data_IF_595588009540
#
_entry.id   IF_595588009540
#
_cell.length_a   1.000
_cell.length_b   1.000
_cell.length_c   1.000
_cell.angle_alpha   90.00
_cell.angle_beta   90.00
_cell.angle_gamma   90.00
#
_symmetry.space_group_name_H-M   'P 1'
#
loop_
_entity.id
_entity.type
_entity.pdbx_description
1 polymer ?
#
# COMPACT_ATOMS: atom_id res chain seq x y z
N UNK A 1 43.78 -0.77 14.42
CA UNK A 1 42.82 -1.99 13.74
C UNK A 1 41.96 -1.10 13.02
N UNK A 2 41.91 -0.42 11.62
CA UNK A 2 41.02 -0.36 10.72
C UNK A 2 40.50 -1.30 10.66
N UNK A 3 38.71 -0.71 10.76
CA UNK A 3 38.08 -1.39 10.42
C UNK A 3 37.43 -2.49 9.28
N UNK A 4 37.41 -3.25 8.85
CA UNK A 4 37.61 -4.06 7.53
C UNK A 4 36.83 -3.67 6.69
N UNK A 5 37.18 -3.53 6.13
CA UNK A 5 35.95 -2.73 4.79
C UNK A 5 35.27 -3.87 4.30
N UNK A 6 33.82 -4.29 4.49
CA UNK A 6 32.99 -5.10 4.13
C UNK A 6 33.37 -5.10 2.02
N UNK A 7 34.23 -6.02 1.43
CA UNK A 7 34.23 -5.98 0.17
C UNK A 7 33.12 -6.76 -0.48
N UNK A 8 32.67 -5.75 -1.55
CA UNK A 8 31.12 -6.17 -1.86
C UNK A 8 31.20 -6.79 -3.31
N UNK A 9 30.38 -7.51 -3.76
CA UNK A 9 30.78 -8.32 -4.54
C UNK A 9 30.71 -7.99 -6.07
N UNK A 10 30.14 -6.56 -5.76
CA UNK A 10 30.01 -5.74 -7.12
C UNK A 10 29.81 -3.97 -6.52
N UNK A 11 30.55 -2.94 -7.28
CA UNK A 11 30.81 -1.36 -6.51
C UNK A 11 29.56 -0.81 -6.00
N UNK A 12 28.54 -1.24 -7.10
CA UNK A 12 26.93 -0.84 -6.94
C UNK A 12 26.26 -1.48 -5.96
N UNK A 13 26.66 -1.69 -5.42
CA UNK A 13 26.10 -2.80 -3.76
C UNK A 13 26.54 -2.10 -2.73
N UNK A 14 27.63 -1.55 -2.67
CA UNK A 14 28.01 -0.62 -2.01
C UNK A 14 27.37 0.56 -1.48
N UNK A 15 26.44 1.30 -0.86
CA UNK A 15 25.69 1.93 -0.78
C UNK A 15 27.03 3.57 -0.73
N UNK A 16 28.01 3.10 -0.56
CA UNK A 16 29.29 3.74 -0.26
C UNK A 16 29.76 4.85 -1.16
N UNK A 17 29.42 4.01 -2.51
CA UNK A 17 30.57 4.18 -3.79
C UNK A 17 29.55 5.54 -4.85
N UNK A 18 28.00 5.53 -4.39
CA UNK A 18 27.48 6.40 -5.03
C UNK A 18 26.39 6.77 -4.05
N UNK A 19 25.25 5.51 -3.16
CA UNK A 19 24.25 6.49 -2.57
C UNK A 19 24.03 7.17 -1.38
N UNK A 20 25.19 7.34 -0.79
CA UNK A 20 25.50 7.58 0.41
C UNK A 20 26.21 9.34 -0.08
N UNK A 21 27.09 9.42 -1.17
CA UNK A 21 27.90 10.38 -1.80
C UNK A 21 26.80 11.10 -2.26
N UNK A 22 25.61 10.71 -3.15
CA UNK A 22 24.85 11.14 -3.71
C UNK A 22 24.08 12.46 -3.09
N UNK A 23 23.43 11.55 -1.48
CA UNK A 23 22.32 11.79 -0.30
C UNK A 23 23.01 13.31 0.21
N UNK A 24 24.70 12.94 0.38
CA UNK A 24 25.71 13.90 1.01
C UNK A 24 25.69 15.35 -0.15
N UNK A 25 26.15 14.81 -1.28
CA UNK A 25 25.95 15.69 -2.37
C UNK A 25 24.30 16.44 -1.96
N UNK A 26 23.34 16.30 -2.20
CA UNK A 26 22.44 17.21 -2.78
C UNK A 26 21.92 18.44 -1.97
N UNK A 27 21.82 18.83 -1.04
CA UNK A 27 21.62 20.50 -0.13
C UNK A 27 23.10 21.11 -0.89
N UNK A 28 24.40 20.80 -1.34
CA UNK A 28 25.35 21.27 -2.06
C UNK A 28 25.31 21.93 -3.35
N UNK A 29 24.45 20.58 -3.85
CA UNK A 29 24.53 20.99 -5.60
C UNK A 29 22.96 21.62 -5.93
N UNK A 30 21.98 21.46 -4.76
CA UNK A 30 20.53 22.11 -5.15
C UNK A 30 21.07 23.36 -4.57
N UNK A 31 21.66 24.39 -3.66
CA UNK A 31 22.31 25.71 -3.47
C UNK A 31 23.18 26.19 -4.08
N UNK A 32 24.17 25.62 -5.02
CA UNK A 32 24.51 26.13 -6.44
C UNK A 32 23.79 26.37 -7.02
N UNK A 33 22.69 25.65 -7.70
CA UNK A 33 22.00 25.76 -8.96
C UNK A 33 21.38 26.58 -9.16
N UNK A 34 20.73 26.84 -7.83
CA UNK A 34 19.60 27.31 -7.45
C UNK A 34 19.77 29.03 -6.59
N UNK A 35 19.85 29.95 -7.81
CA UNK A 35 19.66 31.09 -7.08
C UNK A 35 18.55 32.09 -7.77
N UNK A 36 17.96 33.38 -6.79
CA UNK A 36 16.71 33.62 -7.36
C UNK A 36 16.38 34.03 -8.89
N UNK A 37 17.50 34.02 -9.54
CA UNK A 37 17.39 34.40 -11.09
C UNK A 37 16.82 33.16 -11.88
N UNK A 38 17.66 32.04 -10.91
CA UNK A 38 17.21 30.52 -11.63
C UNK A 38 15.69 30.08 -11.46
N UNK A 39 15.00 30.48 -10.17
CA UNK A 39 13.68 29.78 -10.31
C UNK A 39 12.83 30.05 -10.51
N UNK A 40 12.76 31.00 -11.97
CA UNK A 40 11.85 30.80 -12.71
C UNK A 40 12.07 30.03 -14.29
N UNK A 41 13.52 29.92 -14.34
CA UNK A 41 14.05 29.27 -15.51
C UNK A 41 13.99 27.40 -15.89
N UNK A 42 13.29 27.71 -16.77
CA UNK A 42 12.92 25.73 -17.12
C UNK A 42 14.21 25.67 -17.37
N UNK A 43 15.08 25.83 -18.14
CA UNK A 43 16.36 25.28 -18.69
C UNK A 43 17.46 25.11 -17.39
N UNK A 44 17.39 25.63 -16.59
CA UNK A 44 18.35 25.18 -14.90
C UNK A 44 17.60 24.36 -14.24
N UNK A 45 16.43 24.02 -14.55
CA UNK A 45 15.29 22.80 -14.07
C UNK A 45 15.86 21.19 -15.22
N UNK A 46 16.03 21.52 -16.33
CA UNK A 46 16.47 20.65 -16.83
C UNK A 46 17.84 19.90 -16.92
N UNK A 47 18.63 21.32 -17.02
CA UNK A 47 20.14 21.05 -16.38
C UNK A 47 20.28 20.78 -15.51
N UNK A 48 19.47 20.89 -14.36
CA UNK A 48 19.80 20.22 -13.08
C UNK A 48 19.45 18.54 -13.25
N UNK A 49 18.38 18.23 -13.62
CA UNK A 49 17.36 16.75 -14.19
C UNK A 49 18.55 16.18 -14.90
N UNK A 50 19.48 16.77 -15.73
CA UNK A 50 20.37 16.54 -16.67
C UNK A 50 21.96 16.14 -16.01
N UNK A 51 22.43 16.85 -15.35
CA UNK A 51 23.32 16.28 -15.07
C UNK A 51 23.82 15.88 -13.46
N UNK A 52 22.90 16.25 -12.71
CA UNK A 52 22.78 15.62 -11.24
C UNK A 52 22.46 14.34 -10.59
N UNK A 53 22.60 13.67 -9.84
CA UNK A 53 22.37 12.27 -9.62
C UNK A 53 21.14 12.36 -9.61
N UNK A 54 20.33 10.82 -10.01
CA UNK A 54 18.82 10.95 -10.30
C UNK A 54 18.13 11.02 -8.88
N UNK A 55 19.05 10.30 -8.02
CA UNK A 55 18.52 10.89 -6.76
C UNK A 55 18.24 11.66 -6.30
N UNK A 56 19.45 12.77 -6.42
CA UNK A 56 18.85 14.44 -6.31
C UNK A 56 17.38 14.82 -6.44
N UNK A 57 16.70 14.82 -8.11
CA UNK A 57 15.71 15.02 -8.58
C UNK A 57 14.18 14.59 -7.82
N UNK A 58 14.95 13.03 -7.20
CA UNK A 58 13.48 12.03 -6.45
C UNK A 58 13.13 12.73 -5.06
N UNK A 59 14.60 13.22 -4.65
CA UNK A 59 15.12 14.05 -2.95
C UNK A 59 14.01 15.32 -3.18
N UNK A 60 14.32 16.28 -4.30
CA UNK A 60 13.50 17.15 -4.66
C UNK A 60 11.83 16.90 -4.76
N UNK A 61 11.37 16.65 -5.42
CA UNK A 61 10.36 16.08 -5.84
C UNK A 61 9.58 15.33 -4.28
N UNK A 62 10.41 14.10 -3.87
CA UNK A 62 9.54 14.03 -2.43
C UNK A 62 10.17 15.08 -1.33
N UNK A 63 10.92 16.33 -1.08
CA UNK A 63 10.53 17.43 -0.47
C UNK A 63 8.94 18.25 -1.14
N UNK A 64 9.50 18.44 -2.15
CA UNK A 64 8.15 19.34 -2.82
C UNK A 64 6.35 18.73 -2.06
N UNK A 65 5.78 17.32 -2.56
CA UNK A 65 5.05 16.65 -2.38
C UNK A 65 5.28 16.48 -0.56
N UNK A 66 6.22 16.46 0.07
CA UNK A 66 5.88 16.74 1.36
C UNK A 66 5.00 17.83 1.83
N UNK A 67 5.72 18.94 1.68
CA UNK A 67 5.19 20.54 1.61
C UNK A 67 3.73 20.71 1.46
N UNK A 68 3.78 20.01 -0.04
CA UNK A 68 1.88 20.01 -0.67
C UNK A 68 1.46 19.24 0.55
N UNK A 69 0.93 18.34 1.01
CA UNK A 69 0.84 17.40 1.98
C UNK A 69 0.37 17.94 3.28
N UNK A 70 1.54 18.39 3.72
CA UNK A 70 1.39 19.60 5.15
C UNK A 70 0.76 20.73 4.65
N UNK A 71 1.15 21.79 3.90
CA UNK A 71 0.03 22.41 3.71
C UNK A 71 -1.48 22.31 3.24
N UNK A 72 -2.08 21.45 2.54
CA UNK A 72 -3.20 21.46 2.31
C UNK A 72 -3.81 20.29 3.35
N UNK A 73 -2.96 19.77 4.26
CA UNK A 73 -3.40 19.49 5.50
C UNK A 73 -4.26 20.91 6.35
N UNK A 74 -3.14 21.49 6.40
CA UNK A 74 -3.65 22.96 7.05
C UNK A 74 -4.78 23.56 6.12
N UNK A 75 -4.33 23.60 5.20
CA UNK A 75 -5.77 23.92 4.06
C UNK A 75 -7.24 23.37 4.71
N UNK A 76 -7.28 22.03 4.60
CA UNK A 76 -8.00 21.50 4.64
C UNK A 76 -9.14 20.96 5.59
N UNK A 77 -8.00 20.71 6.82
CA UNK A 77 -8.00 19.83 7.96
C UNK A 77 -7.93 18.01 7.97
N UNK A 78 -7.99 18.03 6.85
CA UNK A 78 -7.67 16.44 6.14
C UNK A 78 -6.61 15.88 5.98
N UNK A 79 -6.05 15.13 6.75
CA UNK A 79 -4.37 14.46 7.14
C UNK A 79 -4.32 13.38 5.85
N UNK A 80 -5.60 12.74 5.33
CA UNK A 80 -5.45 11.75 4.07
C UNK A 80 -4.69 12.22 2.60
N UNK A 81 -4.42 13.57 2.47
CA UNK A 81 -3.56 14.07 1.72
C UNK A 81 -2.53 12.88 0.92
N UNK A 82 -1.89 12.62 1.94
CA UNK A 82 -0.56 11.59 1.32
C UNK A 82 -1.37 10.29 1.10
N UNK A 83 -2.67 9.66 1.39
CA UNK A 83 -3.60 8.55 1.21
C UNK A 83 -4.14 8.54 0.10
N UNK A 84 -4.28 9.77 -0.63
CA UNK A 84 -4.67 9.55 -2.48
C UNK A 84 -3.44 9.79 -3.10
N UNK A 85 -2.22 9.84 -2.76
CA UNK A 85 -0.93 9.93 -3.65
C UNK A 85 0.04 9.03 -3.92
N UNK A 86 -0.70 7.85 -2.49
CA UNK A 86 -0.16 6.44 -2.33
C UNK A 86 -0.15 5.85 -3.62
N UNK A 87 -1.39 5.95 -4.00
CA UNK A 87 -2.19 5.70 -5.34
C UNK A 87 -1.22 5.83 -6.72
N UNK A 88 -0.01 7.01 -7.06
CA UNK A 88 0.54 7.69 -8.13
C UNK A 88 2.02 7.29 -7.87
N UNK A 89 2.77 7.99 -6.50
CA UNK A 89 4.13 8.15 -6.54
C UNK A 89 4.63 7.14 -6.44
N UNK A 90 4.59 5.85 -6.09
CA UNK A 90 5.60 4.75 -6.45
C UNK A 90 5.93 4.50 -7.34
N UNK A 91 4.74 4.44 -8.99
CA UNK A 91 5.06 4.58 -10.06
C UNK A 91 5.83 5.96 -10.34
N UNK A 92 5.74 7.22 -9.93
CA UNK A 92 6.43 8.13 -10.30
C UNK A 92 7.93 8.25 -10.09
N UNK A 93 8.07 7.53 -9.09
CA UNK A 93 9.51 7.37 -8.87
C UNK A 93 10.30 6.20 -9.50
N UNK A 94 9.29 5.20 -10.08
CA UNK A 94 9.71 4.30 -10.63
C UNK A 94 10.00 4.54 -11.62
N UNK A 95 9.15 5.33 -12.55
CA UNK A 95 8.95 6.00 -13.98
C UNK A 95 10.28 7.02 -13.84
N UNK A 96 10.61 7.72 -13.01
CA UNK A 96 11.70 8.95 -12.66
C UNK A 96 12.84 8.22 -13.18
N UNK A 97 13.15 7.07 -12.27
CA UNK A 97 14.35 6.11 -12.58
C UNK A 97 14.79 5.15 -14.08
N UNK A 98 13.54 4.79 -14.34
CA UNK A 98 13.64 4.10 -15.62
C UNK A 98 13.98 5.24 -16.94
N UNK A 99 12.87 6.52 -16.88
CA UNK A 99 13.37 7.01 -18.14
C UNK A 99 14.19 8.25 -17.89
N UNK A 100 14.84 8.44 -16.52
CA UNK A 100 15.98 9.40 -16.54
C UNK A 100 17.09 9.46 -18.09
N UNK A 101 17.29 8.41 -18.00
CA UNK A 101 18.74 8.10 -19.00
C UNK A 101 17.76 8.88 -20.78
N UNK A 102 16.80 8.68 -20.55
CA UNK A 102 15.79 9.34 -21.97
C UNK A 102 16.74 10.80 -21.71
N UNK A 103 16.55 11.79 -20.84
CA UNK A 103 16.22 13.01 -20.81
C UNK A 103 18.22 13.15 -20.72
N UNK A 104 18.75 12.57 -20.08
CA UNK A 104 20.72 12.53 -19.90
C UNK A 104 21.24 12.15 -21.41
N UNK A 105 22.55 13.08 -21.71
CA UNK A 105 23.51 13.13 -22.69
C UNK A 105 23.73 12.05 -23.04
N UNK A 106 23.63 11.34 -23.98
CA UNK A 106 24.06 9.56 -24.48
C UNK A 106 25.15 10.37 -25.49
N UNK A 107 26.40 9.58 -25.70
CA UNK A 107 27.32 9.62 -27.15
C UNK A 107 26.49 9.17 -28.08
N UNK A 108 26.88 10.05 -29.54
CA UNK A 108 26.09 9.20 -30.04
C UNK A 108 27.30 8.32 -30.99
N UNK A 109 26.81 6.91 -31.17
CA UNK A 109 27.44 5.72 -31.63
C UNK A 109 28.27 6.12 -33.16
N UNK A 110 29.59 5.78 -32.75
CA UNK A 110 30.65 6.07 -33.85
C UNK A 110 30.08 4.90 -35.07
N UNK A 111 29.47 4.57 -36.41
CA UNK A 111 29.43 3.41 -36.86
C UNK A 111 30.58 3.23 -37.69
N UNK A 112 30.47 1.91 -38.02
CA UNK A 112 32.00 1.34 -38.85
C UNK A 112 32.42 2.34 -39.90
N UNK A 113 31.28 2.99 -40.55
CA UNK A 113 31.63 3.47 -42.11
C UNK A 113 31.90 4.73 -41.51
N UNK A 114 31.62 5.59 -40.25
CA UNK A 114 31.82 7.45 -40.01
C UNK A 114 30.68 8.12 -39.91
N UNK A 115 29.74 7.34 -40.10
CA UNK A 115 28.30 7.79 -39.74
C UNK A 115 27.97 8.31 -38.04
N UNK A 116 27.56 9.32 -38.11
CA UNK A 116 26.84 9.09 -36.28
C UNK A 116 25.27 8.53 -36.39
N UNK A 117 25.15 7.72 -35.61
CA UNK A 117 24.10 6.94 -35.29
C UNK A 117 23.49 7.62 -33.75
N UNK A 118 22.02 8.33 -34.01
CA UNK A 118 21.71 8.99 -32.54
C UNK A 118 20.75 7.83 -32.22
N UNK A 119 21.00 7.78 -30.87
CA UNK A 119 20.23 6.34 -29.53
C UNK A 119 18.78 6.75 -30.00
N UNK A 120 17.95 5.52 -30.39
CA UNK A 120 16.82 5.96 -31.18
C UNK A 120 15.64 5.90 -29.36
N UNK A 121 14.77 5.69 -28.82
CA UNK A 121 14.20 6.03 -28.09
C UNK A 121 14.61 4.67 -26.62
N UNK A 122 14.39 3.41 -27.78
CA UNK A 122 14.65 1.92 -26.59
C UNK A 122 16.14 2.00 -26.41
N UNK A 123 17.04 2.30 -27.07
CA UNK A 123 18.55 2.81 -26.75
C UNK A 123 18.76 3.29 -25.16
N UNK A 124 17.73 4.47 -24.90
CA UNK A 124 17.78 4.93 -23.46
C UNK A 124 16.98 4.69 -22.38
N UNK A 125 16.06 3.35 -22.74
CA UNK A 125 15.57 3.03 -21.63
C UNK A 125 15.60 1.30 -21.13
N UNK A 126 16.41 1.12 -20.31
CA UNK A 126 16.39 -0.21 -19.70
C UNK A 126 15.59 -1.27 -19.90
N UNK A 127 14.97 -2.27 -20.34
CA UNK A 127 14.37 -3.27 -20.73
C UNK A 127 13.73 -3.73 -19.33
N UNK A 128 14.96 -3.76 -17.77
CA UNK A 128 14.65 -4.53 -16.84
C UNK A 128 13.94 -3.77 -16.09
N UNK A 129 14.13 -2.15 -15.98
CA UNK A 129 14.11 -0.76 -15.33
C UNK A 129 12.23 -0.56 -16.12
N UNK A 130 12.33 -0.31 -17.55
CA UNK A 130 11.13 -0.54 -17.85
C UNK A 130 10.09 -1.51 -17.24
N UNK A 131 10.39 -3.20 -17.53
CA UNK A 131 10.05 -3.85 -16.61
C UNK A 131 9.27 -3.63 -15.13
N UNK A 132 10.02 -3.65 -14.31
CA UNK A 132 9.67 -3.13 -13.43
C UNK A 132 8.79 -2.05 -13.34
N UNK A 133 8.89 -0.77 -13.88
CA UNK A 133 7.81 0.20 -14.12
C UNK A 133 6.16 -0.02 -14.50
N UNK A 134 6.53 -1.02 -15.99
CA UNK A 134 5.47 -1.38 -15.70
C UNK A 134 4.23 -2.75 -14.97
N UNK A 135 4.68 -3.28 -14.07
CA UNK A 135 4.59 -3.98 -12.74
C UNK A 135 4.03 -2.82 -11.77
N UNK A 136 4.94 -1.60 -11.52
CA UNK A 136 4.10 -0.73 -10.59
C UNK A 136 2.98 0.09 -11.40
N UNK A 137 2.71 0.24 -12.72
CA UNK A 137 1.82 0.99 -13.00
C UNK A 137 0.40 -0.04 -13.14
N UNK A 138 1.06 -1.52 -13.40
CA UNK A 138 -0.12 -2.38 -13.31
C UNK A 138 -0.74 -2.50 -11.26
N UNK A 139 -0.05 -2.50 -10.49
CA UNK A 139 -0.10 -2.21 -9.31
C UNK A 139 -1.13 -1.20 -8.86
N UNK A 140 -0.51 0.06 -9.22
CA UNK A 140 -1.13 1.59 -9.08
C UNK A 140 -2.52 1.22 -9.93
N UNK A 141 -2.56 0.86 -10.55
CA UNK A 141 -3.88 1.00 -11.55
C UNK A 141 -5.26 0.40 -10.81
N UNK A 142 -4.26 -1.30 -10.34
CA UNK A 142 -4.87 -2.11 -9.11
C UNK A 142 -5.57 -1.01 -8.23
N UNK A 143 -4.48 -0.42 -7.35
CA UNK A 143 -4.83 0.66 -6.25
C UNK A 143 -5.87 1.76 -6.53
N UNK A 144 -5.57 2.25 -7.18
CA UNK A 144 -6.52 3.27 -7.86
C UNK A 144 -7.96 3.04 -8.09
N UNK A 145 -8.27 1.80 -9.00
CA UNK A 145 -9.50 1.40 -9.05
C UNK A 145 -9.87 1.39 -7.83
N UNK A 146 -9.23 0.69 -6.74
CA UNK A 146 -9.66 0.42 -5.13
C UNK A 146 -10.03 1.29 -4.71
N UNK A 147 -9.30 2.58 -4.77
CA UNK A 147 -9.11 4.07 -3.93
C UNK A 147 -10.67 4.25 -4.87
N UNK A 148 -10.95 4.40 -5.72
CA UNK A 148 -11.67 5.56 -6.72
C UNK A 148 -13.34 4.72 -6.28
N UNK A 149 -13.13 3.08 -6.09
CA UNK A 149 -14.36 2.63 -5.32
C UNK A 149 -14.96 3.13 -4.17
N UNK A 150 -14.03 2.72 -3.69
CA UNK A 150 -14.47 3.17 -1.88
C UNK A 150 -14.58 4.69 -1.48
N UNK A 151 -14.17 5.53 -2.82
CA UNK A 151 -14.77 7.04 -2.61
C UNK A 151 -13.65 8.02 -2.31
N UNK A 152 -12.33 7.46 -1.88
CA UNK A 152 -10.94 8.21 -1.31
C UNK A 152 -10.65 9.45 -1.69
N UNK A 153 -11.09 9.39 -2.77
CA UNK A 153 -10.83 11.01 -3.32
C UNK A 153 -12.18 12.27 -3.65
N UNK A 154 -13.31 11.42 -2.77
CA UNK A 154 -14.35 12.52 -2.68
C UNK A 154 -14.23 13.64 -1.27
N UNK A 155 -14.53 14.77 -2.04
CA UNK A 155 -13.87 16.21 -1.31
C UNK A 155 -14.62 16.01 0.16
N UNK A 156 -13.39 16.08 1.17
CA UNK A 156 -13.92 15.55 2.59
C UNK A 156 -13.89 14.27 3.38
N UNK A 157 -13.48 13.39 2.28
CA UNK A 157 -13.46 11.93 2.76
C UNK A 157 -11.79 11.78 3.15
N UNK A 158 -11.76 11.24 4.81
CA UNK A 158 -10.29 10.96 5.29
C UNK A 158 -10.44 9.66 5.80
N UNK A 159 -9.27 8.68 6.27
CA UNK A 159 -9.01 7.51 6.62
C UNK A 159 -9.52 7.40 7.78
N UNK A 160 -10.29 6.62 8.62
CA UNK A 160 -10.83 6.67 9.46
C UNK A 160 -9.64 6.56 10.52
N UNK A 161 -8.47 5.95 10.48
CA UNK A 161 -7.77 5.84 11.66
C UNK A 161 -7.02 7.09 11.85
N UNK A 162 -7.00 8.16 10.81
CA UNK A 162 -6.73 9.81 11.24
C UNK A 162 -7.14 10.33 12.33
N UNK A 163 -9.28 10.41 12.77
CA UNK A 163 -9.71 10.81 13.63
C UNK A 163 -9.61 10.24 14.74
N UNK A 164 -9.57 9.07 15.08
CA UNK A 164 -8.91 8.43 16.16
C UNK A 164 -7.89 8.45 16.88
N UNK A 165 -6.38 8.44 16.01
CA UNK A 165 -5.11 8.94 16.29
C UNK A 165 -5.54 10.62 16.92
N UNK A 166 -5.76 11.30 16.04
CA UNK A 166 -6.46 13.21 16.89
C UNK A 166 -7.01 13.15 17.70
N UNK A 167 -8.15 12.24 17.84
CA UNK A 167 -8.79 12.44 19.26
C UNK A 167 -7.69 11.87 20.21
N UNK A 168 -7.13 11.03 20.47
CA UNK A 168 -5.84 10.81 21.47
C UNK A 168 -4.68 11.79 21.89
N UNK A 169 -4.75 12.77 20.63
CA UNK A 169 -3.33 13.53 20.83
C UNK A 169 -3.90 14.90 21.32
N UNK A 170 -3.15 15.38 22.14
CA UNK A 170 -3.46 16.86 22.49
C UNK A 170 -3.01 18.17 21.12
N UNK A 171 -3.56 19.44 20.78
CA UNK A 171 -2.98 19.69 19.41
C UNK A 171 -1.96 20.01 19.44
N UNK A 172 -0.79 20.12 19.93
CA UNK A 172 0.66 20.27 19.45
C UNK A 172 1.29 19.00 19.51
N UNK A 173 0.92 17.97 20.08
CA UNK A 173 1.36 16.79 19.45
C UNK A 173 1.22 15.93 17.96
N UNK A 174 -0.17 16.02 18.38
CA UNK A 174 -0.97 16.23 16.44
C UNK A 174 -0.42 16.77 15.45
N UNK A 175 -0.29 18.39 15.63
CA UNK A 175 0.86 19.09 15.00
C UNK A 175 1.98 18.36 14.47
N UNK A 176 2.78 17.92 15.89
CA UNK A 176 4.25 17.19 15.11
C UNK A 176 3.91 15.64 14.71
N UNK A 177 3.18 15.28 14.79
CA UNK A 177 2.91 13.86 14.49
C UNK A 177 2.63 14.04 12.50
N UNK A 178 2.00 14.73 12.76
CA UNK A 178 1.26 15.30 11.25
C UNK A 178 2.11 15.63 10.36
N UNK A 179 3.13 16.54 11.12
CA UNK A 179 4.21 17.01 9.98
C UNK A 179 5.26 16.09 10.05
N UNK A 180 6.02 15.33 10.67
CA UNK A 180 7.29 14.48 11.07
C UNK A 180 6.34 12.77 9.73
N UNK A 181 5.41 12.68 10.56
CA UNK A 181 4.69 11.02 10.29
C UNK A 181 3.98 11.20 8.39
N UNK A 182 3.02 11.85 8.50
CA UNK A 182 2.14 11.81 7.60
C UNK A 182 2.51 12.70 6.16
N UNK A 183 3.26 13.81 6.69
CA UNK A 183 3.68 14.60 5.51
C UNK A 183 5.29 13.96 5.07
N UNK A 184 6.21 13.83 6.24
CA UNK A 184 7.32 13.90 5.84
C UNK A 184 7.53 12.29 5.30
N UNK A 185 7.33 11.35 6.93
CA UNK A 185 7.93 9.88 6.98
C UNK A 185 6.65 8.89 5.48
N UNK A 186 5.86 9.31 5.11
CA UNK A 186 5.04 8.59 4.25
C UNK A 186 5.70 9.01 3.05
N UNK A 187 5.80 10.50 2.78
CA UNK A 187 6.47 10.40 1.38
C UNK A 187 7.86 9.81 1.09
N UNK A 188 8.72 9.85 2.19
CA UNK A 188 10.19 9.51 2.08
C UNK A 188 9.79 7.73 1.65
N UNK A 189 8.83 7.33 2.80
CA UNK A 189 8.62 5.38 2.45
C UNK A 189 7.92 5.44 0.84
N UNK A 190 7.13 5.98 0.09
CA UNK A 190 6.65 6.66 -1.18
C UNK A 190 8.05 5.66 -2.11
N UNK A 191 9.13 6.97 -1.71
CA UNK A 191 10.43 7.23 -2.33
C UNK A 191 10.98 5.92 -2.17
N UNK A 192 11.40 5.38 -1.25
CA UNK A 192 11.84 4.58 -1.07
C UNK A 192 11.79 3.21 -1.70
N UNK A 193 10.26 3.49 -1.98
CA UNK A 193 9.94 2.05 -2.67
C UNK A 193 10.81 1.85 -4.32
N UNK A 194 11.42 2.69 -4.88
CA UNK A 194 12.12 2.59 -6.15
C UNK A 194 13.43 2.73 -6.06
N UNK A 195 14.06 2.26 -4.41
CA UNK A 195 15.34 2.36 -4.65
C UNK A 195 15.94 0.60 -5.13
N UNK A 196 15.20 0.38 -5.39
CA UNK A 196 15.77 -1.17 -5.95
C UNK A 196 15.93 -0.61 -7.75
N UNK A 197 15.19 -0.16 -8.21
CA UNK A 197 15.40 0.72 -9.48
C UNK A 197 16.78 1.83 -9.67
N UNK A 198 16.71 2.33 -8.54
CA UNK A 198 18.05 3.30 -8.37
C UNK A 198 18.97 2.52 -8.54
N UNK A 199 19.38 1.47 -7.72
CA UNK A 199 20.45 0.23 -7.70
C UNK A 199 20.73 -0.18 -9.03
N UNK A 200 19.82 -0.73 -9.55
CA UNK A 200 19.98 -0.89 -10.69
C UNK A 200 20.53 -0.17 -11.84
N UNK A 201 19.60 0.98 -11.86
CA UNK A 201 20.15 2.23 -12.78
C UNK A 201 21.51 2.83 -12.58
N UNK A 202 22.19 2.66 -11.47
CA UNK A 202 23.87 2.69 -11.35
C UNK A 202 24.45 2.18 -11.87
N UNK A 203 24.17 0.66 -11.89
CA UNK A 203 24.76 -0.11 -12.53
C UNK A 203 25.45 0.25 -14.09
N UNK A 204 24.66 0.82 -14.89
CA UNK A 204 24.54 1.59 -16.20
C UNK A 204 25.18 2.67 -15.95
N UNK A 205 25.54 3.59 -15.12
CA UNK A 205 26.76 4.62 -14.21
C UNK A 205 27.92 4.73 -15.38
N UNK A 206 28.65 5.63 -15.65
CA UNK A 206 30.02 5.49 -16.31
C UNK A 206 30.41 5.27 -15.21
N UNK A 207 31.00 5.73 -14.05
CA UNK A 207 31.18 4.83 -12.85
C UNK A 207 31.67 3.45 -13.02
N UNK A 208 30.68 2.56 -13.36
CA UNK A 208 30.84 1.07 -12.98
C UNK A 208 30.52 0.64 -14.50
N UNK A 209 30.23 1.04 -15.56
CA UNK A 209 29.92 0.23 -16.94
C UNK A 209 31.67 -0.69 -17.25
N UNK A 210 32.26 -0.16 -16.57
CA UNK A 210 33.57 -1.27 -16.47
C UNK A 210 33.78 -2.42 -16.10
N UNK A 211 32.87 -2.27 -14.43
CA UNK A 211 32.06 -3.39 -14.14
C UNK A 211 31.08 -4.55 -14.03
N UNK A 212 31.31 -5.47 -15.35
CA UNK A 212 30.06 -5.73 -15.78
C UNK A 212 29.11 -7.09 -14.62
N UNK A 213 27.86 -6.60 -14.57
CA UNK A 213 26.68 -7.69 -13.76
C UNK A 213 26.67 -8.81 -14.70
N UNK A 214 26.42 -10.26 -13.73
CA UNK A 214 25.77 -11.22 -14.50
C UNK A 214 25.11 -10.91 -15.58
N UNK A 215 23.67 -10.32 -14.74
CA UNK A 215 22.46 -10.73 -15.73
C UNK A 215 22.69 -8.48 -16.23
N UNK A 216 23.03 -8.22 -17.08
CA UNK A 216 22.93 -7.43 -17.57
C UNK A 216 21.25 -6.44 -17.20
N UNK A 217 20.88 -5.20 -17.40
CA UNK A 217 19.99 -4.49 -16.99
C UNK A 217 19.41 -4.54 -18.51
N UNK A 218 20.42 -4.32 -19.45
CA UNK A 218 19.95 -4.24 -20.55
C UNK A 218 19.25 -5.30 -21.70
N UNK A 219 19.02 -5.95 -21.19
CA UNK A 219 18.32 -6.87 -21.45
C UNK A 219 17.44 -7.88 -20.71
N UNK A 220 16.45 -8.43 -20.74
CA UNK A 220 15.08 -9.74 -20.39
C UNK A 220 16.18 -10.93 -20.03
N UNK A 221 15.89 -12.02 -18.65
CA UNK A 221 16.14 -12.75 -18.82
C UNK A 221 14.75 -14.16 -18.26
N UNK A 222 14.99 -15.33 -18.23
CA UNK A 222 13.98 -16.15 -18.00
C UNK A 222 13.32 -15.90 -16.27
N UNK A 223 14.55 -15.20 -15.45
CA UNK A 223 14.10 -14.82 -13.80
C UNK A 223 13.54 -13.18 -14.17
N UNK A 224 13.87 -12.43 -14.77
CA UNK A 224 12.76 -11.21 -15.24
C UNK A 224 11.06 -12.13 -15.24
N UNK A 225 10.70 -12.57 -16.02
CA UNK A 225 9.67 -12.92 -16.85
C UNK A 225 8.91 -14.19 -15.31
N UNK A 226 9.66 -15.01 -14.77
CA UNK A 226 9.45 -15.39 -13.49
C UNK A 226 8.99 -14.39 -12.37
N UNK A 227 9.50 -13.21 -12.20
CA UNK A 227 9.72 -12.29 -11.40
C UNK A 227 8.14 -11.66 -11.75
N UNK A 228 8.20 -10.95 -13.03
CA UNK A 228 6.70 -10.73 -13.57
C UNK A 228 5.62 -11.36 -13.21
N UNK A 229 5.72 -12.58 -13.88
CA UNK A 229 4.67 -13.97 -13.51
C UNK A 229 3.91 -13.75 -12.17
N UNK A 230 4.93 -13.91 -10.81
CA UNK A 230 4.89 -14.27 -9.88
C UNK A 230 4.14 -12.71 -9.17
N UNK A 231 4.34 -11.45 -9.49
CA UNK A 231 4.14 -9.95 -9.62
C UNK A 231 2.76 -10.25 -9.70
N UNK A 232 2.40 -10.64 -10.98
CA UNK A 232 0.81 -10.67 -11.45
C UNK A 232 0.01 -11.28 -11.22
N UNK A 233 0.45 -12.91 -10.27
CA UNK A 233 -0.47 -13.71 -10.01
C UNK A 233 -0.58 -13.25 -8.29
N UNK A 234 0.35 -12.98 -7.64
CA UNK A 234 0.00 -11.66 -6.26
C UNK A 234 -0.66 -10.64 -6.94
N UNK A 235 -0.64 -10.13 -7.68
CA UNK A 235 -1.93 -8.78 -7.81
C UNK A 235 -2.99 -9.67 -8.04
N UNK A 236 -3.22 -10.20 -8.74
CA UNK A 236 -4.94 -11.17 -9.14
C UNK A 236 -5.09 -11.60 -7.79
N UNK A 237 -4.64 -12.15 -6.93
CA UNK A 237 -5.52 -12.42 -5.40
C UNK A 237 -5.23 -11.73 -4.76
N UNK A 238 -4.50 -10.62 -4.45
CA UNK A 238 -4.80 -9.35 -4.33
C UNK A 238 -5.55 -8.47 -4.24
N UNK A 239 -6.08 -8.41 -5.76
CA UNK A 239 -7.48 -7.80 -6.07
C UNK A 239 -8.96 -8.87 -5.94
N UNK A 240 -8.40 -10.19 -5.83
CA UNK A 240 -9.60 -10.94 -4.96
C UNK A 240 -9.72 -10.39 -3.96
N UNK A 241 -8.98 -10.50 -2.83
CA UNK A 241 -8.81 -10.19 -1.38
C UNK A 241 -9.70 -8.82 -1.33
N UNK A 242 -9.30 -8.02 -2.38
CA UNK A 242 -9.98 -6.40 -2.38
C UNK A 242 -11.93 -6.70 -2.35
N UNK A 243 -11.69 -7.75 -3.49
CA UNK A 243 -12.79 -7.64 -3.86
C UNK A 243 -13.99 -8.39 -3.04
N UNK A 244 -13.15 -9.54 -2.31
CA UNK A 244 -13.73 -10.31 -1.00
C UNK A 244 -14.32 -9.38 0.01
N UNK A 245 -13.17 -8.06 0.17
CA UNK A 245 -13.96 -7.04 1.43
C UNK A 245 -14.96 -5.73 0.97
N UNK A 246 -14.57 -6.04 -0.27
CA UNK A 246 -15.51 -4.70 -0.62
C UNK A 246 -17.16 -5.11 -0.71
N UNK A 247 -17.25 -6.59 -1.29
CA UNK A 247 -19.04 -7.58 -0.86
C UNK A 247 -18.78 -7.50 0.01
N UNK A 248 -17.94 -7.85 1.24
CA UNK A 248 -18.50 -7.60 2.47
C UNK A 248 -19.02 -6.26 3.20
N UNK A 249 -18.18 -5.16 2.88
CA UNK A 249 -18.25 -4.17 3.47
C UNK A 249 -19.69 -3.17 2.58
N UNK A 250 -19.87 -3.66 1.31
CA UNK A 250 -21.32 -2.99 0.54
C UNK A 250 -22.17 -4.18 1.36
N UNK A 251 -22.23 -5.21 1.84
CA UNK A 251 -23.41 -6.15 2.30
C UNK A 251 -24.01 -5.59 3.58
N UNK A 252 -22.96 -5.54 4.40
CA UNK A 252 -22.41 -4.57 5.98
C UNK A 252 -23.23 -3.37 5.69
N UNK A 253 -23.47 -2.42 4.85
CA UNK A 253 -23.81 -1.02 4.69
C UNK A 253 -25.30 -1.44 3.76
N UNK A 254 -25.81 -2.51 3.60
CA UNK A 254 -26.98 -2.45 2.96
C UNK A 254 -27.30 -2.60 1.56
N UNK A 255 -25.80 -2.33 0.68
CA UNK A 255 -25.88 -2.70 -0.55
C UNK A 255 -25.51 -3.83 -1.23
N UNK A 256 -25.52 -4.12 -2.64
CA UNK A 256 -25.14 -4.98 -3.58
C UNK A 256 -23.71 -5.20 -3.69
N UNK A 257 -23.15 -5.82 -4.50
CA UNK A 257 -21.64 -6.20 -5.01
C UNK A 257 -21.22 -4.57 -5.97
N UNK A 258 -22.46 -4.14 -6.66
CA UNK A 258 -22.13 -2.73 -7.42
C UNK A 258 -22.54 -1.37 -6.71
N UNK A 259 -22.88 -1.68 -5.51
CA UNK A 259 -22.92 -0.45 -4.33
C UNK A 259 -24.49 -0.05 -4.55
N UNK A 260 -24.97 -0.42 -4.87
CA UNK A 260 -26.45 -0.54 -5.11
C UNK A 260 -27.27 -0.55 -3.71
N UNK A 261 -28.30 -0.15 -3.25
CA UNK A 261 -29.03 -0.26 -2.29
C UNK A 261 -29.62 -1.77 -2.20
N UNK A 262 -29.78 -2.57 -1.54
CA UNK A 262 -30.23 -4.06 -1.48
C UNK A 262 -31.81 -3.90 -1.37
N UNK A 263 -32.81 -4.85 -2.02
CA UNK A 263 -34.47 -4.41 -2.25
C UNK A 263 -35.09 -3.82 -1.00
N UNK A 264 -34.18 -4.91 -0.04
CA UNK A 264 -35.41 -4.80 1.05
C UNK A 264 -34.72 -3.43 2.25
N UNK A 265 -33.41 -2.68 1.86
CA UNK A 265 -32.95 -1.89 2.58
C UNK A 265 -33.81 -0.51 1.59
N UNK A 266 -34.16 -0.78 0.32
CA UNK A 266 -34.99 0.40 -0.49
C UNK A 266 -36.27 0.51 0.05
N UNK A 267 -36.85 -0.72 0.47
CA UNK A 267 -37.98 -0.45 1.01
C UNK A 267 -38.10 0.25 2.55
N UNK A 268 -37.35 -0.19 3.48
CA UNK A 268 -36.69 0.48 4.40
C UNK A 268 -36.62 2.44 4.49
N UNK A 269 -35.94 2.58 3.76
CA UNK A 269 -35.81 3.82 3.16
C UNK A 269 -37.06 4.70 2.59
N UNK A 270 -37.87 3.91 1.76
CA UNK A 270 -38.93 4.11 1.11
C UNK A 270 -39.85 4.73 2.32
N UNK A 271 -40.23 3.47 3.31
CA UNK A 271 -40.85 3.85 4.18
C UNK A 271 -40.67 4.84 5.27
N UNK A 272 -39.46 5.45 5.60
CA UNK A 272 -39.36 6.36 6.48
C UNK A 272 -39.41 7.68 5.66
N UNK A 273 -39.21 7.51 4.29
CA UNK A 273 -39.87 9.01 3.73
C UNK A 273 -41.09 9.13 3.15
N UNK A 274 -42.07 7.84 3.49
CA UNK A 274 -43.75 7.91 3.26
C UNK A 274 -44.19 8.48 4.98
N UNK A 275 -43.31 7.98 5.79
CA UNK A 275 -43.82 8.55 7.12
C UNK A 275 -43.45 10.00 7.28
N UNK A 276 -42.78 10.79 6.53
CA UNK A 276 -42.36 11.96 6.55
C UNK A 276 -43.22 12.89 6.08
N UNK A 277 -44.50 12.42 5.55
CA UNK A 277 -45.22 12.88 4.32
C UNK A 277 -47.21 12.65 4.87
N UNK A 278 -46.86 13.14 6.23
CA UNK A 278 -48.04 13.41 6.93
C UNK A 278 -48.62 15.11 7.14
N UNK A 279 -49.38 15.19 6.58
CA UNK A 279 -49.28 17.29 6.81
C UNK A 279 -50.04 17.18 8.03
N UNK A 280 -49.65 18.64 8.21
CA UNK A 280 -49.61 18.96 9.95
C UNK A 280 -51.04 19.71 9.89
N UNK A 281 -51.93 18.94 11.19
CA UNK A 281 -53.27 19.53 11.77
C UNK A 281 -52.76 20.68 12.60
N UNK A 282 -53.62 21.71 12.76
CA UNK A 282 -53.91 22.84 13.16
C UNK A 282 -53.96 22.60 14.77
N UNK A 283 -53.81 23.06 16.05
CA UNK A 283 -54.28 23.40 16.85
C UNK A 283 -53.90 23.66 18.25
N UNK A 284 -53.36 24.44 19.04
CA UNK A 284 -53.25 24.70 20.36
C UNK A 284 -52.62 23.67 21.46
N UNK A 285 -51.85 24.74 22.15
CA UNK A 285 -51.29 24.41 23.52
C UNK A 285 -51.50 23.63 24.09
N UNK A 286 -50.87 22.28 25.23
CA UNK A 286 -50.89 22.85 26.87
C UNK A 286 -49.59 21.56 27.07
N UNK A 287 -48.74 22.30 28.20
CA UNK A 287 -47.44 21.90 28.75
C UNK A 287 -47.54 20.17 29.56
N UNK A 288 -47.21 19.40 28.92
CA UNK A 288 -47.20 18.09 29.83
C UNK A 288 -45.48 17.26 29.92
N UNK A 289 -45.09 17.22 30.65
CA UNK A 289 -44.50 16.17 30.75
C UNK A 289 -43.63 15.26 30.10
N UNK A 290 -42.16 15.61 29.72
CA UNK A 290 -41.51 14.56 29.10
C UNK A 290 -40.77 13.52 30.38
N UNK A 291 -41.51 12.27 29.56
CA UNK A 291 -41.52 11.19 29.91
C UNK A 291 -40.40 10.35 29.02
N UNK A 292 -39.31 9.95 29.05
CA UNK A 292 -38.21 9.22 28.26
C UNK A 292 -39.10 8.10 28.05
N UNK A 293 -39.70 7.68 26.91
CA UNK A 293 -39.64 6.64 26.51
C UNK A 293 -38.92 6.25 26.00
N UNK A 294 -37.95 4.95 26.31
CA UNK A 294 -36.84 4.06 26.03
C UNK A 294 -37.29 2.95 25.44
N UNK A 295 -37.95 3.21 24.33
CA UNK A 295 -38.60 2.29 22.99
C UNK A 295 -38.17 2.60 21.74
N UNK A 296 -36.93 1.94 21.60
CA UNK A 296 -36.46 1.88 20.18
C UNK A 296 -36.19 0.19 19.92
N UNK A 297 -37.04 -0.05 19.21
CA UNK A 297 -37.12 -1.96 19.32
C UNK A 297 -36.25 -2.08 18.38
N UNK A 298 -35.69 -2.85 18.24
CA UNK A 298 -34.44 -3.25 17.34
C UNK A 298 -34.48 -4.02 16.20
N UNK A 299 -34.45 -3.04 14.92
CA UNK A 299 -34.11 -2.89 13.86
C UNK A 299 -33.56 -4.16 13.24
N UNK A 300 -35.00 -5.28 13.14
CA UNK A 300 -34.68 -6.45 12.79
C UNK A 300 -33.88 -6.70 11.12
N UNK A 301 -32.98 -7.01 11.11
CA UNK A 301 -31.90 -7.02 9.60
C UNK A 301 -32.56 -8.21 8.59
N UNK A 302 -32.59 -7.78 7.36
CA UNK A 302 -33.26 -8.28 6.84
C UNK A 302 -32.71 -9.74 6.65
N UNK A 303 -33.17 -11.12 6.62
CA UNK A 303 -33.35 -12.77 5.93
C UNK A 303 -33.20 -12.52 5.06
N UNK A 304 -32.33 -12.57 4.02
CA UNK A 304 -32.90 -13.13 2.49
C UNK A 304 -31.53 -13.41 1.97
N UNK A 305 -31.84 -15.03 2.34
CA UNK A 305 -30.83 -16.03 0.96
C UNK A 305 -30.15 -15.22 -0.18
N UNK A 306 -29.75 -14.67 -0.37
CA UNK A 306 -29.27 -14.15 -1.45
C UNK A 306 -28.32 -14.96 -1.98
N UNK A 307 -28.56 -15.52 -3.51
CA UNK A 307 -27.26 -16.44 -4.21
C UNK A 307 -26.21 -16.00 -4.59
N UNK A 308 -25.84 -14.15 -4.11
CA UNK A 308 -25.37 -13.69 -4.88
C UNK A 308 -23.86 -13.21 -4.18
N UNK A 309 -23.49 -13.15 -3.25
CA UNK A 309 -22.25 -13.11 -2.73
C UNK A 309 -21.62 -14.60 -2.42
N UNK A 310 -21.12 -15.59 -2.73
CA UNK A 310 -19.84 -16.65 -2.31
C UNK A 310 -18.87 -16.73 -1.21
N UNK A 311 -18.60 -15.31 -1.26
CA UNK A 311 -17.48 -15.03 0.02
C UNK A 311 -17.97 -14.06 0.99
N UNK A 312 -19.38 -14.05 1.36
CA UNK A 312 -20.02 -13.26 1.93
C UNK A 312 -21.14 -13.75 2.59
N UNK A 313 -21.03 -14.02 3.84
CA UNK A 313 -22.63 -14.70 4.47
C UNK A 313 -23.52 -13.57 4.95
N UNK A 314 -24.73 -13.58 5.41
CA UNK A 314 -25.34 -12.69 6.05
C UNK A 314 -24.84 -13.16 7.65
N UNK A 315 -24.37 -14.26 7.75
CA UNK A 315 -23.41 -14.57 9.11
C UNK A 315 -22.44 -13.71 9.66
N UNK A 316 -21.54 -13.41 8.07
CA UNK A 316 -20.27 -12.32 8.45
C UNK A 316 -20.54 -11.34 8.66
N UNK A 317 -21.62 -10.59 8.24
CA UNK A 317 -22.24 -9.36 8.63
C UNK A 317 -22.17 -9.17 10.20
N UNK A 318 -23.07 -10.22 10.36
CA UNK A 318 -23.63 -10.05 11.96
C UNK A 318 -22.86 -10.22 12.73
N UNK A 319 -21.57 -11.18 12.59
CA UNK A 319 -20.04 -11.21 13.14
C UNK A 319 -19.59 -10.19 13.32
N UNK A 320 -19.64 -9.38 12.16
CA UNK A 320 -19.00 -8.08 12.00
C UNK A 320 -17.46 -7.95 11.34
N UNK A 321 -17.37 -9.12 10.49
CA UNK A 321 -16.62 -8.99 9.79
C UNK A 321 -16.36 -10.26 9.37
N UNK A 322 -15.38 -10.05 8.07
CA UNK A 322 -15.40 -11.42 7.09
C UNK A 322 -14.47 -12.62 7.24
N UNK A 323 -14.34 -14.47 7.10
CA UNK A 323 -14.12 -14.87 7.48
C UNK A 323 -13.55 -15.79 6.39
N UNK A 324 -14.36 -15.72 5.10
CA UNK A 324 -14.27 -16.89 3.94
C UNK A 324 -13.59 -16.48 3.00
N UNK A 325 -12.93 -17.43 1.77
CA UNK A 325 -12.18 -17.54 1.09
C UNK A 325 -10.82 -17.00 1.12
N UNK A 326 -10.10 -16.10 1.14
CA UNK A 326 -8.63 -15.57 1.16
C UNK A 326 -8.68 -15.22 3.13
N UNK A 327 -9.72 -14.70 3.42
CA UNK A 327 -9.52 -14.42 4.79
C UNK A 327 -9.56 -15.38 5.62
N UNK A 328 -9.99 -16.89 5.22
CA UNK A 328 -9.96 -18.33 5.73
C UNK A 328 -8.39 -18.73 6.40
N UNK A 329 -7.74 -18.24 5.55
CA UNK A 329 -6.39 -18.59 5.60
C UNK A 329 -5.13 -17.28 5.92
N UNK A 330 -5.64 -15.43 5.76
CA UNK A 330 -5.20 -14.90 6.06
C UNK A 330 -6.00 -13.79 6.64
N UNK A 331 -5.98 -13.02 7.89
CA UNK A 331 -6.47 -12.15 8.33
C UNK A 331 -6.75 -10.99 7.39
N UNK A 332 -5.27 -10.43 6.93
CA UNK A 332 -5.04 -9.15 5.95
C UNK A 332 -4.74 -9.86 4.60
N UNK A 333 -5.03 -10.52 3.86
CA UNK A 333 -4.51 -11.31 2.87
C UNK A 333 -3.96 -10.35 1.35
N UNK A 334 -4.62 -8.90 1.63
CA UNK A 334 -4.54 -7.96 0.82
C UNK A 334 -3.07 -7.25 0.70
N UNK A 335 -2.91 -7.01 2.76
CA UNK A 335 -1.87 -6.66 3.13
C UNK A 335 -0.68 -7.51 3.11
N UNK A 336 -1.30 -9.00 2.86
CA UNK A 336 0.24 -9.84 3.07
C UNK A 336 0.81 -10.00 1.27
N UNK A 337 -0.48 -9.42 0.32
CA UNK A 337 -0.14 -9.45 -1.12
C UNK A 337 0.76 -8.13 -1.05
N UNK A 338 0.24 -7.08 -0.46
CA UNK A 338 0.94 -5.64 -0.79
C UNK A 338 2.38 -5.71 -0.23
N UNK A 339 2.82 -6.11 0.97
CA UNK A 339 3.94 -6.35 1.30
C UNK A 339 5.13 -7.33 0.12
N UNK A 340 4.16 -8.83 -0.17
CA UNK A 340 4.96 -9.36 -1.24
C UNK A 340 5.30 -8.91 -2.38
N UNK A 341 4.04 -8.03 -2.93
CA UNK A 341 4.72 -7.08 -4.25
C UNK A 341 6.39 -6.52 -4.14
N UNK A 342 6.10 -5.66 -2.92
CA UNK A 342 7.81 -4.74 -2.71
C UNK A 342 8.87 -6.05 -2.21
N UNK A 343 8.83 -7.14 -2.30
CA UNK A 343 9.75 -7.94 -2.10
C UNK A 343 10.22 -8.81 -3.54
N UNK A 344 9.41 -9.58 -4.28
CA UNK A 344 9.15 -9.14 -5.85
C UNK A 344 9.86 -8.42 -6.80
N UNK A 345 9.47 -6.96 -6.60
CA UNK A 345 10.15 -5.67 -7.23
C UNK A 345 11.50 -5.61 -6.82
N UNK A 346 11.83 -6.00 -5.02
CA UNK A 346 12.86 -5.93 -4.59
C UNK A 346 14.26 -7.14 -4.68
N UNK A 347 13.67 -8.69 -5.48
CA UNK A 347 14.00 -9.47 -6.23
C UNK A 347 14.59 -9.55 -7.68
N UNK A 348 14.72 -8.33 -8.34
CA UNK A 348 15.29 -7.87 -9.48
C UNK A 348 16.88 -7.43 -9.15
N UNK A 349 16.88 -7.20 -7.93
CA UNK A 349 18.38 -7.22 -7.53
C UNK A 349 19.26 -7.86 -7.17
N UNK A 350 18.74 -9.11 -6.48
CA UNK A 350 19.54 -9.78 -6.50
C UNK A 350 19.66 -11.19 -7.81
N UNK A 351 18.52 -11.12 -8.66
CA UNK A 351 18.49 -11.41 -9.86
C UNK A 351 19.35 -10.61 -11.02
N UNK A 352 20.16 -9.57 -10.93
CA UNK A 352 20.87 -8.88 -11.18
C UNK A 352 22.41 -9.09 -10.98
N UNK A 353 22.43 -9.52 -10.14
CA UNK A 353 23.98 -9.73 -9.47
C UNK A 353 24.53 -10.98 -8.85
N UNK A 354 23.48 -12.04 -8.79
CA UNK A 354 23.73 -13.23 -8.60
C UNK A 354 24.64 -14.09 -9.74
N UNK A 355 25.88 -14.50 -9.33
CA UNK A 355 26.66 -15.29 -9.88
C UNK A 355 26.29 -15.99 -10.44
N UNK A 356 26.55 -16.92 -11.65
CA UNK A 356 25.81 -17.82 -12.70
C UNK A 356 26.41 -19.27 -11.59
N UNK A 357 27.30 -19.21 -11.14
CA UNK A 357 27.64 -20.38 -10.13
C UNK A 357 27.21 -19.93 -8.55
N UNK A 358 26.46 -20.87 -8.37
CA UNK A 358 25.63 -20.00 -7.14
C UNK A 358 26.14 -20.36 -5.68
N UNK A 359 27.26 -21.31 -6.13
CA UNK A 359 28.29 -21.36 -5.11
C UNK A 359 29.13 -20.48 -4.75
N UNK A 360 29.26 -19.18 -5.41
CA UNK A 360 29.88 -18.41 -5.14
C UNK A 360 28.93 -17.11 -4.88
N UNK A 361 27.66 -17.41 -4.53
CA UNK A 361 26.57 -16.49 -3.84
C UNK A 361 26.73 -16.39 -1.93
N UNK A 362 26.76 -15.01 -1.97
CA UNK A 362 27.26 -14.17 -1.12
C UNK A 362 25.93 -13.85 0.03
N UNK A 363 25.92 -13.31 1.40
CA UNK A 363 24.67 -12.82 1.80
C UNK A 363 24.75 -11.18 1.32
N UNK A 364 25.66 -10.88 1.06
CA UNK A 364 25.91 -9.08 0.09
C UNK A 364 24.45 -9.16 -1.32
N UNK A 365 24.82 -10.61 -1.95
CA UNK A 365 23.74 -10.10 -2.99
C UNK A 365 22.50 -10.44 -2.74
N UNK A 366 22.15 -10.71 -1.32
CA UNK A 366 20.67 -10.19 -0.70
C UNK A 366 20.47 -9.32 0.28
N UNK A 367 21.39 -8.62 1.09
CA UNK A 367 21.35 -7.62 1.68
C UNK A 367 22.14 -6.30 1.32
N UNK A 368 21.15 -6.08 -0.08
CA UNK A 368 21.61 -4.95 -0.48
C UNK A 368 20.66 -3.44 0.39
N UNK A 369 21.43 -2.02 0.07
CA UNK A 369 20.37 -0.98 0.41
C UNK A 369 19.18 -1.07 -0.22
N UNK A 370 18.83 -1.73 -1.24
CA UNK A 370 17.70 -1.44 -1.91
C UNK A 370 16.63 -2.42 -0.95
N UNK A 371 16.81 -3.16 -0.21
CA UNK A 371 16.32 -3.99 0.61
C UNK A 371 15.42 -2.80 1.64
N UNK A 372 15.23 -1.65 1.69
CA UNK A 372 14.77 -0.79 2.85
C UNK A 372 13.51 -0.51 2.02
N UNK A 373 13.72 -0.98 0.55
CA UNK A 373 12.04 -1.13 0.00
C UNK A 373 11.27 -1.70 0.78
N UNK A 374 10.92 -2.89 0.64
CA UNK A 374 10.05 -4.30 1.26
C UNK A 374 10.18 -4.27 2.42
N UNK A 375 11.29 -3.89 3.16
CA UNK A 375 11.42 -3.70 5.19
C UNK A 375 10.63 -2.04 5.47
N UNK A 376 10.60 -1.32 4.88
CA UNK A 376 9.81 0.10 5.25
C UNK A 376 8.57 -0.16 5.00
N UNK A 377 8.05 -0.64 3.69
CA UNK A 377 6.60 -1.31 3.80
C UNK A 377 5.75 -2.54 4.87
N UNK A 378 6.70 -3.55 5.02
CA UNK A 378 6.41 -4.06 6.14
C UNK A 378 6.54 -3.32 7.52
N UNK A 379 7.13 -2.39 7.67
CA UNK A 379 6.88 -1.39 8.39
C UNK A 379 5.92 -0.29 9.66
N UNK A 380 5.34 -0.33 7.97
CA UNK A 380 3.88 0.37 7.81
C UNK A 380 3.06 -0.56 7.76
N UNK A 381 3.00 -1.46 7.19
CA UNK A 381 1.59 -2.55 7.27
C UNK A 381 1.17 -3.21 8.70
N UNK A 382 2.31 -3.67 9.49
CA UNK A 382 2.52 -4.42 10.56
C UNK A 382 1.33 -3.85 11.56
N UNK A 383 2.35 -2.50 12.20
CA UNK A 383 1.39 -1.51 13.14
C UNK A 383 0.52 -0.85 12.54
N UNK A 384 -0.16 -0.91 10.87
CA UNK A 384 -1.26 -0.77 10.57
C UNK A 384 -2.42 -1.57 10.82
N UNK A 385 -2.15 -2.44 10.80
CA UNK A 385 -2.86 -3.80 10.92
C UNK A 385 -2.89 -4.06 12.45
N UNK A 386 -2.35 -4.08 13.39
CA UNK A 386 -2.34 -4.24 14.81
C UNK A 386 -3.30 -3.20 15.40
N UNK A 387 -3.12 -1.80 14.27
CA UNK A 387 -4.42 -0.76 15.14
C UNK A 387 -5.29 -1.14 14.57
N UNK A 388 -5.90 -1.66 13.62
CA UNK A 388 -6.94 -2.19 12.68
C UNK A 388 -7.65 -3.23 13.28
N UNK A 389 -7.05 -4.11 13.77
CA UNK A 389 -7.07 -5.10 14.57
C UNK A 389 -7.86 -5.28 16.38
N UNK A 390 -6.75 -3.84 16.73
CA UNK A 390 -7.38 -3.30 18.02
C UNK A 390 -8.68 -2.77 17.69
N UNK A 391 -9.13 -1.77 16.69
CA UNK A 391 -9.98 -1.47 16.43
C UNK A 391 -11.37 -2.47 16.72
N UNK A 392 -11.33 -3.42 15.96
CA UNK A 392 -12.01 -4.64 15.57
C UNK A 392 -12.54 -5.12 16.66
N UNK A 393 -11.37 -5.52 17.60
CA UNK A 393 -11.78 -6.25 18.71
C UNK A 393 -12.19 -5.53 19.81
N UNK A 394 -12.26 -4.32 19.92
CA UNK A 394 -13.49 -3.10 20.81
C UNK A 394 -14.80 -3.76 20.24
N UNK A 395 -14.87 -3.64 19.05
CA UNK A 395 -16.16 -3.66 18.65
C UNK A 395 -16.69 -5.13 18.38
N UNK A 396 -15.96 -5.92 17.81
CA UNK A 396 -16.42 -7.72 17.59
C UNK A 396 -15.81 -8.65 18.95
N UNK A 397 -16.26 -8.67 19.81
CA UNK A 397 -15.93 -10.46 21.10
C UNK A 397 -15.21 -11.14 20.11
N UNK A 398 -15.65 -11.72 19.12
CA UNK A 398 -15.73 -12.71 18.18
C UNK A 398 -14.26 -12.77 17.39
N UNK A 399 -13.76 -11.54 17.23
CA UNK A 399 -12.51 -11.02 16.08
C UNK A 399 -11.39 -11.39 17.69
N UNK A 400 -11.01 -12.02 18.68
CA UNK A 400 -10.13 -12.13 19.14
C UNK A 400 -9.70 -14.03 19.20
N UNK A 401 -10.86 -14.47 18.75
CA UNK A 401 -10.58 -15.88 18.09
C UNK A 401 -10.46 -16.20 16.97
N UNK A 402 -10.98 -14.96 16.20
CA UNK A 402 -10.37 -14.79 14.52
C UNK A 402 -8.58 -14.76 14.66
N UNK A 403 -8.31 -13.76 15.36
CA UNK A 403 -6.68 -13.42 15.79
C UNK A 403 -6.58 -14.99 16.18
N UNK A 404 -6.46 -15.62 16.85
CA UNK A 404 -6.31 -16.95 17.50
C UNK A 404 -6.26 -17.89 16.65
N UNK A 405 -6.83 -18.13 15.96
CA UNK A 405 -7.73 -19.27 14.95
C UNK A 405 -6.72 -19.10 13.22
N UNK A 406 -6.47 -17.54 12.74
CA UNK A 406 -6.18 -17.44 11.49
C UNK A 406 -4.77 -16.77 11.63
N UNK A 407 -3.66 -17.00 10.76
CA UNK A 407 -2.46 -16.02 10.56
C UNK A 407 -2.56 -14.94 10.30
N UNK A 408 -2.26 -13.53 10.34
CA UNK A 408 -2.16 -12.19 10.28
C UNK A 408 -2.03 -11.98 8.61
N UNK A 409 -0.58 -12.33 8.22
CA UNK A 409 -0.67 -12.24 6.63
C UNK A 409 -0.36 -13.63 5.98
N UNK A 410 0.73 -14.35 6.83
CA UNK A 410 0.53 -15.93 6.13
C UNK A 410 -0.18 -17.18 6.04
N UNK A 411 -0.21 -17.56 5.08
CA UNK A 411 -1.46 -19.03 5.33
C UNK A 411 -1.05 -20.11 6.31
N UNK A 412 0.71 -19.78 6.38
CA UNK A 412 1.14 -20.75 7.05
C UNK A 412 0.77 -20.55 8.59
N UNK A 413 1.41 -19.28 9.11
CA UNK A 413 0.59 -19.28 10.48
C UNK A 413 -0.78 -19.90 10.53
N UNK A 414 -1.65 -19.69 9.42
CA UNK A 414 -3.38 -20.54 9.61
C UNK A 414 -2.94 -22.02 10.17
N UNK A 415 -1.98 -22.51 9.18
CA UNK A 415 -1.69 -24.15 9.31
C UNK A 415 -1.33 -24.47 10.77
N UNK A 416 -0.36 -23.58 11.66
CA UNK A 416 0.00 -23.76 12.06
C UNK A 416 -0.89 -23.79 13.95
N UNK A 417 -1.38 -22.88 13.59
CA UNK A 417 -2.50 -22.86 14.49
C UNK A 417 -3.46 -23.97 14.28
N UNK A 418 -3.70 -24.56 13.44
CA UNK A 418 -4.99 -25.67 13.29
C UNK A 418 -3.99 -26.88 13.59
N UNK A 419 -2.98 -27.11 13.30
CA UNK A 419 -2.49 -28.30 14.02
C UNK A 419 -2.29 -27.93 15.33
N UNK A 420 -2.44 -26.81 16.20
CA UNK A 420 -2.04 -26.36 17.64
C UNK A 420 -4.03 -26.78 17.91
N UNK A 421 -4.86 -26.19 17.22
CA UNK A 421 -5.91 -26.49 17.64
C UNK A 421 -6.46 -27.91 17.53
N UNK A 422 -5.69 -28.84 17.06
CA UNK A 422 -6.23 -30.08 16.22
C UNK A 422 -5.40 -31.35 17.64
N UNK A 423 -4.47 -30.83 18.13
CA UNK A 423 -3.69 -31.87 18.94
C UNK A 423 -3.72 -31.16 20.79
N UNK A 424 -3.31 -30.08 20.48
CA UNK A 424 -3.30 -29.27 21.81
C UNK A 424 -4.58 -28.62 22.88
N UNK A 425 -5.28 -27.97 21.71
CA UNK A 425 -6.22 -27.60 22.44
C UNK A 425 -7.45 -28.17 23.52
N UNK A 426 -7.75 -27.43 24.41
CA UNK A 426 -9.20 -28.89 25.25
C UNK A 426 -10.60 -28.35 23.88
N UNK A 427 -11.67 -29.63 23.87
CA UNK A 427 -12.44 -29.86 22.91
C UNK A 427 -13.38 -28.61 23.09
N UNK A 428 -13.17 -28.08 24.09
CA UNK A 428 -14.22 -27.02 24.61
C UNK A 428 -13.79 -25.91 23.65
N UNK A 429 -12.90 -25.32 23.97
CA UNK A 429 -11.93 -24.06 23.32
C UNK A 429 -12.03 -24.62 22.15
N UNK A 430 -11.46 -25.54 21.85
CA UNK A 430 -11.75 -25.90 20.13
C UNK A 430 -13.38 -25.66 19.53
N UNK A 431 -14.51 -25.94 20.05
CA UNK A 431 -15.69 -26.00 20.06
C UNK A 431 -15.70 -24.57 19.95
N UNK A 432 -15.80 -23.27 20.74
CA UNK A 432 -15.57 -22.31 21.10
C UNK A 432 -15.36 -21.54 19.74
N UNK A 433 -13.80 -21.78 19.55
CA UNK A 433 -13.08 -21.15 18.59
C UNK A 433 -14.02 -21.39 16.93
N UNK A 434 -14.09 -22.64 16.85
CA UNK A 434 -14.51 -22.68 15.92
C UNK A 434 -15.83 -22.24 15.10
N UNK A 435 -16.94 -22.09 16.54
CA UNK A 435 -17.95 -21.45 16.34
C UNK A 435 -17.82 -20.49 15.87
N UNK A 436 -17.04 -19.58 16.77
CA UNK A 436 -16.95 -18.10 16.58
C UNK A 436 -16.63 -17.94 15.20
N UNK A 437 -15.19 -18.29 15.03
CA UNK A 437 -14.80 -18.00 13.15
C UNK A 437 -15.81 -18.74 12.38
N UNK A 438 -16.17 -20.02 12.07
CA UNK A 438 -16.77 -20.34 10.91
C UNK A 438 -18.09 -20.71 11.06
N UNK A 439 -18.67 -20.81 12.23
CA UNK A 439 -20.64 -21.20 12.63
C UNK A 439 -21.24 -19.62 12.38
N UNK A 440 -22.47 -19.65 13.06
CA UNK A 440 -23.53 -19.16 12.85
C UNK A 440 -23.26 -18.18 14.06
N UNK A 441 -22.96 -16.43 13.72
CA UNK A 441 -22.81 -15.23 15.09
C UNK A 441 -23.51 -15.84 16.46
N UNK A 442 -22.92 -15.87 17.15
CA UNK A 442 -23.57 -15.97 18.66
C UNK A 442 -24.02 -14.68 19.49
N UNK A 443 -24.03 -13.86 18.44
CA UNK A 443 -24.79 -12.71 19.03
C UNK A 443 -25.45 -12.33 18.72
N UNK A 444 -26.17 -13.19 17.82
CA UNK A 444 -27.75 -13.56 18.39
C UNK A 444 -28.56 -14.50 18.98
N UNK A 445 -28.08 -15.19 19.53
CA UNK A 445 -28.32 -16.05 21.06
C UNK A 445 -28.54 -15.44 21.93
N UNK A 446 -27.55 -14.33 22.52
CA UNK A 446 -27.85 -13.67 23.70
C UNK A 446 -28.83 -12.96 24.02
N UNK A 447 -29.52 -12.50 23.14
CA UNK A 447 -30.63 -11.64 22.71
C UNK A 447 -32.09 -12.09 22.74
N UNK A 448 -32.03 -13.97 22.64
CA UNK A 448 -33.14 -14.70 22.83
C UNK A 448 -33.39 -15.26 24.19
N UNK A 449 -32.62 -15.08 24.86
CA UNK A 449 -32.16 -15.78 26.21
C UNK A 449 -32.94 -15.38 27.50
N UNK A 450 -33.13 -13.49 27.49
CA UNK A 450 -33.47 -12.56 28.26
C UNK A 450 -35.64 -12.48 28.05
#
# INVERSE_FOLDING_TARGET
MTPSSISWPHPALDSATHLVPSVKAFFPTLLHRVDAASLTSLRTYQQYYQDADPMHSAMAFCAIVSAYVWIMEKITGNASQVDGLWTFLPLIYSAHFTFHKYFTYQPAKLTLLGGVEHPGFWDKVEPRLALMSALSLLWCIRLTYNAIRRGMFKPGEEDYRWPILRAGMSRPVWEIFSFFFIAIAQNILLAITALPQYLLLTTTSIKHVTEPVPRPVNRLCLGDWVLAALFVANLAIQYRADEQQWNYQNYKRGLDPKGKPLAASATAVAKVQASKSVKPIQGTSSAAQVTASTDQAPVRKPTLRSEHTPFSLPEDADRGFVTRGLWAWSRHPNFACEQTTWWILYLFVPLTFLPTDLSLASWQHFLTYGIASPLAMNLLFYPSARFSEAVSASKYPAYADYQRRVGMFFPFETLVKSAYYNLFASREEKRRVEANVWGQSAVNTSKKRQ
#
